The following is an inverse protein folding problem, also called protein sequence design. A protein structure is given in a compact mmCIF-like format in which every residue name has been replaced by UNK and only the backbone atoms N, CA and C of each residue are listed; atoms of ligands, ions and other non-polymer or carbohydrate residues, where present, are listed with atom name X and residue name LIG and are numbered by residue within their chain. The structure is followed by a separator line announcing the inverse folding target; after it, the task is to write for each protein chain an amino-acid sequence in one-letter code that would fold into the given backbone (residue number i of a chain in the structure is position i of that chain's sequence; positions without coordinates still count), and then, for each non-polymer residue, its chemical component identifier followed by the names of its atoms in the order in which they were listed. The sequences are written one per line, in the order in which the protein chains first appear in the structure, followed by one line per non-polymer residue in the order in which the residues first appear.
data_IF_095508332516
#
_entry.id   IF_095508332516
#
_cell.length_a   1.000
_cell.length_b   1.000
_cell.length_c   1.000
_cell.angle_alpha   90.00
_cell.angle_beta   90.00
_cell.angle_gamma   90.00
#
_symmetry.space_group_name_H-M   'P 1'
#
loop_
_entity.id
_entity.type
_entity.pdbx_description
1 polymer ?
#
# COMPACT_ATOMS: atom_id res chain seq x y z
N UNK A 1 -2.69 -13.04 7.59
CA UNK A 1 -2.55 -11.52 8.91
C UNK A 1 -4.37 -11.37 8.73
N UNK A 2 -4.98 -11.01 8.04
CA UNK A 2 -6.35 -10.36 8.09
C UNK A 2 -6.99 -11.67 8.96
N UNK A 3 -7.18 -12.52 8.66
CA UNK A 3 -7.50 -13.80 8.75
C UNK A 3 -7.19 -13.74 10.45
N UNK A 4 -6.27 -13.74 11.16
CA UNK A 4 -5.96 -13.67 12.44
C UNK A 4 -6.56 -12.76 12.78
N UNK A 5 -6.46 -11.24 12.66
CA UNK A 5 -6.96 -10.49 12.98
C UNK A 5 -9.08 -10.48 12.87
N UNK A 6 -9.66 -11.63 12.10
CA UNK A 6 -10.97 -11.57 11.92
C UNK A 6 -11.26 -12.23 13.31
N UNK A 7 -10.35 -13.79 13.24
CA UNK A 7 -10.39 -14.46 14.43
C UNK A 7 -10.73 -13.93 16.22
N UNK A 8 -9.36 -12.73 15.98
CA UNK A 8 -9.30 -11.80 17.26
C UNK A 8 -10.93 -11.04 17.42
N UNK A 9 -11.03 -10.37 16.33
CA UNK A 9 -11.83 -9.56 16.50
C UNK A 9 -13.58 -10.84 16.69
N UNK A 10 -13.86 -11.70 16.25
CA UNK A 10 -14.81 -12.61 16.27
C UNK A 10 -14.94 -13.59 17.88
N UNK A 11 -13.52 -13.59 18.84
CA UNK A 11 -13.66 -13.51 19.59
C UNK A 11 -13.64 -12.65 20.67
N UNK A 12 -14.08 -11.57 20.11
CA UNK A 12 -14.69 -10.79 21.34
C UNK A 12 -13.44 -9.36 21.84
N UNK A 13 -12.29 -9.46 21.07
CA UNK A 13 -11.20 -8.42 21.42
C UNK A 13 -11.67 -7.21 20.53
N UNK A 14 -11.07 -6.31 21.70
CA UNK A 14 -11.97 -4.86 20.99
C UNK A 14 -10.54 -4.44 20.42
N UNK A 15 -10.71 -3.47 19.64
CA UNK A 15 -9.30 -2.52 18.99
C UNK A 15 -9.86 -1.29 18.77
N UNK A 16 -9.12 -0.36 19.50
CA UNK A 16 -9.20 0.72 19.18
C UNK A 16 -9.21 1.72 17.50
N UNK A 17 -7.55 0.73 17.12
CA UNK A 17 -7.01 1.67 16.11
C UNK A 17 -6.59 0.29 15.21
N UNK A 18 -6.48 -0.05 14.29
CA UNK A 18 -5.70 -1.37 13.21
C UNK A 18 -4.65 -0.97 12.29
N UNK A 19 -3.18 -0.72 12.40
CA UNK A 19 -2.16 -0.16 11.57
C UNK A 19 -1.69 -0.71 10.52
N UNK A 20 -1.92 -1.01 9.25
CA UNK A 20 -1.58 -1.78 8.18
C UNK A 20 -0.50 -1.49 7.61
N UNK A 21 0.89 -2.26 7.24
CA UNK A 21 2.16 -1.84 6.88
C UNK A 21 2.14 -3.40 5.89
N UNK A 22 2.76 -3.39 4.74
CA UNK A 22 2.86 -4.55 3.93
C UNK A 22 2.08 -4.45 2.30
N UNK A 23 2.20 -5.19 1.51
CA UNK A 23 1.60 -5.76 0.20
C UNK A 23 0.78 -4.67 0.05
N UNK A 24 0.33 -3.89 -1.22
CA UNK A 24 -1.21 -3.60 -1.30
C UNK A 24 -2.04 -4.05 -1.24
N UNK A 25 -2.47 -5.36 -1.70
CA UNK A 25 -3.22 -6.56 -1.38
C UNK A 25 -3.41 -6.73 -0.19
N UNK A 26 -2.60 -6.63 0.60
CA UNK A 26 -2.73 -7.39 2.24
C UNK A 26 -3.41 -6.11 2.77
N UNK A 27 -2.70 -4.86 2.25
CA UNK A 27 -3.42 -3.80 2.82
C UNK A 27 -5.21 -3.37 2.61
N UNK A 28 -5.27 -3.97 1.34
CA UNK A 28 -6.08 -3.54 1.00
C UNK A 28 -7.23 -4.94 1.61
N UNK A 29 -7.04 -5.88 2.18
CA UNK A 29 -7.64 -7.11 2.87
C UNK A 29 -8.03 -6.44 4.12
N UNK A 30 -6.79 -5.61 4.69
CA UNK A 30 -7.27 -5.20 6.48
C UNK A 30 -8.22 -4.54 6.16
N UNK A 31 -8.23 -3.74 5.69
CA UNK A 31 -8.94 -2.92 5.39
C UNK A 31 -10.57 -2.60 5.60
N UNK A 32 -10.87 -3.92 4.08
CA UNK A 32 -12.05 -4.68 4.06
C UNK A 32 -12.77 -5.78 5.41
N UNK A 33 -11.07 -5.78 5.94
CA UNK A 33 -12.18 -6.95 7.19
C UNK A 33 -12.38 -6.18 8.09
N UNK A 34 -11.79 -5.06 8.27
CA UNK A 34 -11.95 -3.77 9.90
C UNK A 34 -13.31 -2.70 9.39
N UNK A 35 -13.82 -2.43 8.33
CA UNK A 35 -14.69 -1.64 7.84
C UNK A 35 -16.24 -2.46 8.34
N UNK A 36 -16.80 -3.81 8.53
CA UNK A 36 -17.96 -4.02 8.63
C UNK A 36 -17.62 -3.39 10.49
N UNK A 37 -16.90 -3.82 11.33
CA UNK A 37 -16.72 -3.78 12.70
C UNK A 37 -16.57 -2.22 12.83
N UNK A 38 -15.99 -1.50 11.70
CA UNK A 38 -16.32 0.34 12.20
C UNK A 38 -14.34 0.35 13.02
N UNK A 39 -14.17 -0.33 12.82
CA UNK A 39 -12.63 -0.19 13.53
C UNK A 39 -11.76 0.92 12.65
N UNK A 40 -11.25 1.47 13.43
CA UNK A 40 -10.55 3.17 12.59
C UNK A 40 -9.22 2.48 12.36
N UNK A 41 -8.96 2.27 10.65
CA UNK A 41 -7.71 1.58 10.50
C UNK A 41 -6.92 2.38 9.66
N UNK A 42 -5.88 3.00 9.66
CA UNK A 42 -4.58 3.17 8.65
C UNK A 42 -3.36 2.27 8.29
N UNK A 43 -3.49 2.71 7.11
CA UNK A 43 -2.41 1.91 5.77
C UNK A 43 -1.47 2.74 5.63
N UNK A 44 -0.16 2.38 5.55
CA UNK A 44 1.27 3.27 5.08
C UNK A 44 1.48 2.78 3.58
N UNK A 45 1.12 3.74 2.51
CA UNK A 45 0.54 3.67 1.53
C UNK A 45 1.97 3.80 1.14
N UNK A 46 2.26 2.58 -0.17
CA UNK A 46 4.03 2.18 -1.13
C UNK A 46 3.62 2.60 -2.61
N UNK A 47 2.67 3.71 -3.11
CA UNK A 47 3.21 4.46 -4.20
C UNK A 47 4.60 4.30 -4.43
N UNK A 48 4.67 4.24 -6.01
CA UNK A 48 6.17 4.83 -6.72
C UNK A 48 6.35 6.11 -6.28
N UNK A 49 7.56 6.05 -5.95
CA UNK A 49 8.32 7.36 -5.51
C UNK A 49 9.47 8.25 -6.17
N UNK A 50 9.60 9.24 -6.71
CA UNK A 50 11.28 9.91 -7.50
C UNK A 50 11.33 10.66 -6.48
N UNK A 51 10.98 12.01 -6.44
CA UNK A 51 11.44 12.98 -5.47
C UNK A 51 11.10 13.32 -4.46
N UNK A 52 10.01 12.62 -3.97
CA UNK A 52 9.56 12.79 -2.49
C UNK A 52 9.48 14.00 -1.92
N UNK A 53 9.32 15.11 -2.47
CA UNK A 53 8.95 16.47 -1.41
C UNK A 53 7.68 17.16 -2.53
N UNK A 54 7.18 16.07 -3.51
CA UNK A 54 5.97 16.89 -3.61
C UNK A 54 5.93 17.50 -4.92
N UNK A 55 6.76 17.70 -5.58
CA UNK A 55 7.31 18.03 -6.67
C UNK A 55 6.71 17.47 -8.32
N UNK A 56 6.97 15.95 -7.99
CA UNK A 56 6.65 15.50 -9.15
C UNK A 56 4.94 14.99 -9.57
N UNK A 57 4.34 14.44 -8.42
CA UNK A 57 3.30 13.35 -8.23
C UNK A 57 3.10 12.42 -8.38
N UNK A 58 4.22 11.53 -8.96
CA UNK A 58 4.62 10.55 -8.96
C UNK A 58 3.69 9.28 -7.86
N UNK A 59 3.91 10.10 -6.53
CA UNK A 59 3.14 8.99 -5.54
C UNK A 59 1.66 9.10 -5.07
N UNK A 60 1.25 9.81 -6.27
CA UNK A 60 -0.09 10.24 -6.18
C UNK A 60 -1.30 8.70 -6.05
N UNK A 61 -1.64 9.26 -4.89
CA UNK A 61 -3.00 8.31 -4.68
C UNK A 61 -4.51 9.06 -4.34
N UNK A 62 -5.33 8.31 -4.80
CA UNK A 62 -6.60 8.59 -4.32
C UNK A 62 -7.07 8.15 -3.45
N UNK A 63 -7.89 9.16 -2.34
CA UNK A 63 -8.22 9.46 -1.30
C UNK A 63 -9.20 9.67 -0.70
N UNK A 64 -10.51 9.10 -1.06
CA UNK A 64 -12.01 9.86 -0.26
C UNK A 64 -12.23 10.49 -1.74
N UNK A 65 -12.24 10.08 -2.61
CA UNK A 65 -12.43 10.78 -4.25
C UNK A 65 -11.69 11.74 -4.54
N UNK A 66 -10.29 12.26 -3.62
CA UNK A 66 -9.44 13.37 -3.66
C UNK A 66 -8.25 13.17 -4.06
N UNK A 67 -7.37 13.49 -5.19
CA UNK A 67 -5.88 13.15 -5.53
C UNK A 67 -5.11 13.55 -3.93
N UNK A 68 -4.23 12.96 -3.64
CA UNK A 68 -3.59 13.38 -2.43
C UNK A 68 -1.98 12.93 -3.04
N UNK A 69 -0.95 13.33 -2.40
CA UNK A 69 0.46 13.01 -2.63
C UNK A 69 0.93 12.30 -1.76
N UNK A 70 1.35 10.87 -1.61
CA UNK A 70 1.80 10.31 -0.07
C UNK A 70 3.12 10.66 0.35
N UNK A 71 4.23 11.50 -0.20
CA UNK A 71 5.44 12.22 -0.09
C UNK A 71 5.06 13.26 0.89
N UNK A 72 4.18 13.69 0.53
CA UNK A 72 3.58 15.26 1.48
C UNK A 72 2.39 15.11 2.46
N UNK A 73 1.62 14.19 2.17
CA UNK A 73 -0.22 14.67 2.57
C UNK A 73 0.03 13.07 3.37
N UNK A 74 1.01 12.34 3.06
CA UNK A 74 0.98 10.78 3.58
C UNK A 74 2.15 10.39 4.49
N UNK A 75 2.74 9.09 4.10
CA UNK A 75 2.08 7.72 3.70
C UNK A 75 0.93 7.03 4.18
N UNK A 76 0.25 8.10 5.58
CA UNK A 76 -0.45 6.77 6.40
C UNK A 76 -1.58 7.72 6.10
N UNK A 77 -2.37 7.39 5.77
CA UNK A 77 -3.91 7.45 4.96
C UNK A 77 -4.87 6.39 5.76
N UNK A 78 -6.04 6.89 5.89
CA UNK A 78 -7.32 6.29 6.15
C UNK A 78 -7.71 5.04 5.00
N UNK A 79 -7.22 4.16 5.20
CA UNK A 79 -8.09 2.61 4.66
C UNK A 79 -9.13 2.24 3.94
N UNK A 80 -10.02 3.01 4.65
CA UNK A 80 -11.72 2.89 4.54
C UNK A 80 -11.78 3.86 2.76
N UNK A 81 -11.00 4.41 2.83
CA UNK A 81 -10.56 6.04 2.22
C UNK A 81 -10.15 5.57 0.64
N UNK A 82 -9.21 4.76 0.81
CA UNK A 82 -7.87 4.38 -0.32
C UNK A 82 -8.78 3.81 -1.58
N UNK A 83 -8.70 4.31 -3.00
CA UNK A 83 -9.05 3.79 -4.08
C UNK A 83 -7.24 2.44 -4.29
N UNK A 84 -7.51 1.47 -3.20
CA UNK A 84 -6.63 0.46 -3.78
C UNK A 84 -6.53 -0.18 -5.27
N UNK A 85 -7.41 -0.52 -5.67
CA UNK A 85 -7.45 -0.72 -7.19
C UNK A 85 -6.39 0.11 -8.22
N UNK A 86 -6.79 1.35 -8.13
CA UNK A 86 -6.31 2.13 -8.76
C UNK A 86 -3.95 2.60 -8.14
N UNK A 87 -4.26 2.24 -6.96
CA UNK A 87 -2.80 1.81 -6.58
C UNK A 87 -2.43 0.84 -6.98
N UNK A 88 -2.65 -0.37 -7.06
CA UNK A 88 -2.07 -1.40 -7.57
C UNK A 88 -1.81 -1.37 -9.24
N UNK A 89 -2.57 -1.00 -9.87
CA UNK A 89 -2.26 -0.36 -11.20
C UNK A 89 -1.21 0.33 -11.80
N UNK A 90 -1.37 1.46 -10.79
CA UNK A 90 -0.40 2.48 -10.79
C UNK A 90 1.24 1.67 -10.76
N UNK A 91 1.54 0.82 -9.76
CA UNK A 91 2.33 0.21 -9.20
C UNK A 91 3.13 -0.78 -9.96
N UNK A 92 2.23 -1.36 -11.17
CA UNK A 92 2.56 -1.99 -12.11
C UNK A 92 3.23 -1.24 -13.70
N UNK A 93 3.27 -0.01 -13.29
CA UNK A 93 3.75 0.42 -14.46
C UNK A 93 5.05 0.24 -15.08
N UNK A 94 6.12 -0.15 -14.28
CA UNK A 94 7.43 -0.25 -14.63
C UNK A 94 7.91 -1.64 -14.69
N UNK A 95 6.78 -2.46 -15.05
CA UNK A 95 7.48 -4.13 -14.04
C UNK A 95 8.30 -4.71 -15.45
N UNK A 96 8.03 -4.07 -16.71
CA UNK A 96 9.27 -4.87 -17.93
C UNK A 96 10.34 -4.03 -17.66
N UNK A 97 10.23 -2.59 -17.58
CA UNK A 97 12.20 -2.10 -16.95
C UNK A 97 12.31 -2.34 -15.84
N UNK A 98 11.99 -2.95 -14.62
CA UNK A 98 12.12 -3.96 -13.50
C UNK A 98 13.09 -4.95 -13.97
N UNK A 99 12.24 -5.65 -14.44
CA UNK A 99 12.81 -6.69 -15.46
C UNK A 99 13.61 -6.64 -15.97
N UNK A 100 13.57 -6.12 -16.81
CA UNK A 100 15.28 -5.67 -18.33
C UNK A 100 16.48 -4.94 -17.32
N UNK A 101 16.25 -4.15 -16.51
CA UNK A 101 17.08 -3.67 -15.47
C UNK A 101 18.14 -5.46 -14.33
N UNK A 102 16.65 -5.58 -14.36
CA UNK A 102 17.67 -7.12 -13.31
C UNK A 102 18.30 -7.97 -14.25
N UNK A 103 17.93 -8.36 -15.33
CA UNK A 103 18.29 -9.13 -16.52
C UNK A 103 19.89 -8.68 -16.71
N UNK A 104 20.09 -7.04 -16.90
CA UNK A 104 21.20 -6.77 -17.28
C UNK A 104 21.72 -6.71 -15.82
N UNK A 105 21.44 -6.42 -14.71
CA UNK A 105 22.00 -6.28 -13.73
C UNK A 105 22.63 -7.61 -13.31
N UNK A 106 22.15 -8.64 -13.85
CA UNK A 106 22.53 -10.60 -13.35
C UNK A 106 23.94 -10.75 -14.25
N UNK A 107 23.50 -10.10 -16.12
CA UNK A 107 25.04 -10.18 -16.60
C UNK A 107 26.21 -9.67 -16.15
N UNK A 108 26.40 -8.44 -15.53
CA UNK A 108 27.41 -7.73 -14.90
C UNK A 108 27.86 -8.06 -13.83
N UNK A 109 27.10 -8.33 -12.96
CA UNK A 109 27.31 -8.24 -11.29
C UNK A 109 26.23 -9.87 -10.74
N UNK A 110 25.76 -10.36 -11.50
CA UNK A 110 25.34 -11.63 -11.13
C UNK A 110 26.20 -13.08 -10.30
N UNK A 111 26.54 -12.46 -8.93
CA UNK A 111 26.99 -13.82 -8.44
C UNK A 111 26.37 -14.80 -8.70
N UNK A 112 27.11 -15.60 -9.30
CA UNK A 112 26.79 -16.79 -9.57
C UNK A 112 26.55 -17.40 -7.95
N UNK A 113 25.28 -17.44 -7.25
CA UNK A 113 25.34 -18.51 -6.30
C UNK A 113 24.58 -19.43 -6.60
#
# INVERSE_FOLDING_TARGET
VHLLLKKLIDEGKRFDLVVAVGPVLMMKAVAETTKPYKIKTIVSLNPIMIDGTGMCGCCRVEVGGETKFACVDGPEFDAHLVDFNLLMVRNRRFIEEERLALEEYNKVCGCKR
#
